data_IF_678441591993
#
_entry.id   IF_678441591993
#
_cell.length_a   1.000
_cell.length_b   1.000
_cell.length_c   1.000
_cell.angle_alpha   90.00
_cell.angle_beta   90.00
_cell.angle_gamma   90.00
#
_symmetry.space_group_name_H-M   'P 1'
#
loop_
_entity.id
_entity.type
_entity.pdbx_description
1 polymer ?
#
# COMPACT_ATOMS: atom_id res chain seq x y z
N UNK A 1 -26.36 31.67 24.92
CA UNK A 1 -25.36 30.98 25.46
C UNK A 1 -24.98 32.16 26.08
N UNK A 2 -24.27 32.61 27.34
CA UNK A 2 -23.86 33.69 27.32
C UNK A 2 -22.51 33.94 27.49
N UNK A 3 -21.79 34.54 26.65
CA UNK A 3 -20.11 34.07 26.53
C UNK A 3 -19.76 35.22 27.62
N UNK A 4 -18.67 34.26 28.36
CA UNK A 4 -18.40 34.78 29.69
C UNK A 4 -16.87 35.48 29.46
N UNK A 5 -16.55 36.42 30.21
CA UNK A 5 -14.97 36.74 30.23
C UNK A 5 -14.46 35.60 29.86
N UNK A 6 -14.23 34.76 30.56
CA UNK A 6 -13.40 33.32 30.80
C UNK A 6 -13.18 32.68 29.55
N UNK A 7 -14.59 32.70 28.68
CA UNK A 7 -14.96 32.00 27.77
C UNK A 7 -14.17 32.79 26.42
N UNK A 8 -13.87 33.99 27.18
CA UNK A 8 -13.34 35.06 25.54
C UNK A 8 -11.57 35.11 26.13
N UNK A 9 -11.61 34.52 27.30
CA UNK A 9 -9.99 34.07 27.54
C UNK A 9 -9.30 32.72 27.18
N UNK A 10 -10.14 32.14 27.41
CA UNK A 10 -9.58 30.63 26.85
C UNK A 10 -9.53 31.07 25.13
N UNK A 11 -10.92 30.77 24.76
CA UNK A 11 -10.85 31.20 23.16
C UNK A 11 -9.45 32.18 22.44
N UNK A 12 -9.37 32.71 23.21
CA UNK A 12 -7.94 34.06 23.05
C UNK A 12 -6.77 33.57 23.37
N UNK A 13 -6.55 32.87 24.35
CA UNK A 13 -5.32 31.93 24.74
C UNK A 13 -4.97 30.65 23.58
N UNK A 14 -5.76 29.85 23.24
CA UNK A 14 -5.46 29.03 22.03
C UNK A 14 -5.88 29.12 20.77
N UNK A 15 -5.99 30.73 20.55
CA UNK A 15 -6.41 31.34 18.72
C UNK A 15 -4.25 30.55 18.44
N UNK A 16 -4.45 30.24 17.26
CA UNK A 16 -2.84 29.87 16.95
C UNK A 16 -2.81 31.24 15.99
N UNK A 17 -3.51 31.23 15.20
CA UNK A 17 -3.01 32.32 14.06
C UNK A 17 -3.13 33.80 14.46
N UNK A 18 -3.87 34.13 15.53
CA UNK A 18 -3.70 35.56 16.12
C UNK A 18 -2.40 35.99 16.31
N UNK A 19 -2.03 37.28 15.37
CA UNK A 19 -0.82 38.03 16.20
C UNK A 19 -0.99 38.28 17.92
N UNK A 20 0.64 37.81 18.00
CA UNK A 20 1.00 37.83 19.57
C UNK A 20 0.69 39.02 20.20
N UNK A 21 1.19 40.20 19.34
CA UNK A 21 0.69 41.57 19.81
C UNK A 21 -0.93 42.05 20.03
N UNK A 22 -1.59 41.86 19.51
CA UNK A 22 -2.93 41.80 20.00
C UNK A 22 -3.70 40.93 20.50
N UNK A 23 -3.46 40.36 20.69
CA UNK A 23 -3.73 38.85 21.31
C UNK A 23 -3.12 38.96 22.86
N UNK A 24 -2.26 39.20 23.26
CA UNK A 24 -1.95 39.91 24.83
C UNK A 24 -2.40 40.98 24.49
N UNK A 25 -2.80 42.52 24.14
CA UNK A 25 -3.31 43.22 24.40
C UNK A 25 -4.96 43.00 24.63
N UNK A 26 -5.37 42.75 24.16
CA UNK A 26 -6.92 41.86 24.22
C UNK A 26 -7.01 40.63 25.35
N UNK A 27 -6.26 39.98 25.82
CA UNK A 27 -6.10 39.11 26.89
C UNK A 27 -5.59 40.23 28.58
N UNK A 28 -4.73 40.83 28.11
CA UNK A 28 -4.35 41.69 29.22
C UNK A 28 -5.70 42.63 29.60
N UNK A 29 -6.05 43.41 28.64
CA UNK A 29 -7.49 43.98 28.81
C UNK A 29 -8.90 43.01 29.81
N UNK A 30 -9.09 41.82 29.30
CA UNK A 30 -9.78 41.07 29.61
C UNK A 30 -9.77 40.87 31.16
N UNK A 31 -8.12 40.22 31.53
CA UNK A 31 -7.88 39.77 32.78
C UNK A 31 -7.81 40.69 33.58
N UNK A 32 -7.59 42.27 33.20
CA UNK A 32 -8.30 43.39 34.13
C UNK A 32 -9.40 43.69 34.88
N UNK A 33 -10.48 43.01 33.73
CA UNK A 33 -12.17 43.30 34.74
C UNK A 33 -12.72 42.62 35.11
N UNK A 34 -13.27 43.14 35.80
CA UNK A 34 -14.04 41.95 37.19
C UNK A 34 -14.60 41.29 36.82
N UNK A 35 -15.20 40.06 36.95
CA UNK A 35 -15.72 39.03 36.34
C UNK A 35 -17.47 39.40 36.07
N UNK A 36 -18.07 40.19 36.75
CA UNK A 36 -19.50 40.75 36.80
C UNK A 36 -19.51 41.94 35.82
N UNK A 37 -18.23 42.44 35.40
CA UNK A 37 -18.61 43.75 34.54
C UNK A 37 -18.67 43.54 33.64
N UNK A 38 -19.63 44.62 32.63
CA UNK A 38 -19.79 44.71 31.54
C UNK A 38 -18.31 44.70 30.43
N UNK A 39 -18.15 44.19 29.67
CA UNK A 39 -16.92 44.28 28.59
C UNK A 39 -17.17 45.19 28.05
N UNK A 40 -16.16 46.38 27.86
CA UNK A 40 -16.54 47.21 26.74
C UNK A 40 -16.71 47.30 25.47
N UNK A 41 -17.17 48.18 24.77
CA UNK A 41 -17.57 47.52 23.27
C UNK A 41 -16.24 47.56 22.30
N UNK A 42 -15.25 48.86 22.61
CA UNK A 42 -13.84 48.76 21.97
C UNK A 42 -13.37 47.39 21.88
N UNK A 43 -13.36 46.76 23.47
CA UNK A 43 -12.76 45.36 23.79
C UNK A 43 -13.41 44.14 22.78
N UNK A 44 -14.86 44.41 22.90
CA UNK A 44 -15.71 43.74 21.98
C UNK A 44 -15.29 43.54 20.45
N UNK A 45 -15.52 44.41 19.69
CA UNK A 45 -14.90 44.97 18.54
C UNK A 45 -13.97 44.02 18.47
N UNK A 46 -12.48 44.53 19.51
CA UNK A 46 -11.57 43.73 18.84
C UNK A 46 -11.27 42.44 19.49
N UNK A 47 -11.93 41.65 19.99
CA UNK A 47 -11.96 40.34 20.35
C UNK A 47 -12.41 40.02 19.04
N UNK A 48 -14.12 40.21 18.54
CA UNK A 48 -14.19 39.29 17.40
C UNK A 48 -13.35 39.45 16.10
N UNK A 49 -12.56 41.03 16.13
CA UNK A 49 -11.89 41.23 14.63
C UNK A 49 -11.00 39.65 15.03
N UNK A 50 -10.24 39.32 16.18
CA UNK A 50 -8.93 38.58 16.70
C UNK A 50 -9.44 37.09 16.42
N UNK A 51 -10.57 36.67 16.51
CA UNK A 51 -11.39 35.59 16.31
C UNK A 51 -11.59 35.16 14.89
N UNK A 52 -12.47 36.17 14.15
CA UNK A 52 -12.70 36.34 12.78
C UNK A 52 -11.35 35.87 11.83
N UNK A 53 -10.27 36.68 12.42
CA UNK A 53 -9.03 36.26 12.17
C UNK A 53 -8.18 35.44 12.09
N UNK A 54 -8.60 35.15 13.41
CA UNK A 54 -8.28 32.96 13.74
C UNK A 54 -9.03 32.08 12.99
N UNK A 55 -10.35 32.47 12.43
CA UNK A 55 -11.47 31.51 12.09
C UNK A 55 -10.70 31.28 10.45
N UNK A 56 -11.25 32.72 9.43
CA UNK A 56 -10.16 32.38 8.50
C UNK A 56 -9.30 32.01 8.12
N UNK A 57 -7.43 32.43 8.71
CA UNK A 57 -6.66 31.62 8.76
C UNK A 57 -6.81 30.19 9.00
N UNK A 58 -7.27 29.71 10.01
CA UNK A 58 -7.22 28.57 10.48
C UNK A 58 -8.22 27.43 9.31
N UNK A 59 -9.30 28.22 8.48
CA UNK A 59 -10.22 27.48 7.59
C UNK A 59 -9.26 27.74 6.14
N UNK A 60 -8.25 28.41 5.70
CA UNK A 60 -7.51 28.34 5.02
C UNK A 60 -6.17 27.84 5.05
N UNK A 61 -5.50 27.55 6.43
CA UNK A 61 -4.80 26.43 6.96
C UNK A 61 -5.42 24.69 6.53
N UNK A 62 -6.71 24.53 6.89
CA UNK A 62 -7.44 23.51 6.72
C UNK A 62 -7.93 22.48 5.24
N UNK A 63 -7.67 24.37 4.38
CA UNK A 63 -8.29 23.78 2.79
C UNK A 63 -7.04 23.57 2.18
N UNK A 64 -6.09 24.31 2.30
CA UNK A 64 -4.68 23.88 2.32
C UNK A 64 -4.11 22.96 2.67
N UNK A 65 -4.21 22.46 3.66
CA UNK A 65 -3.61 20.64 4.37
C UNK A 65 -4.70 19.58 3.22
N UNK A 66 -5.68 20.02 3.50
CA UNK A 66 -6.52 18.99 2.68
C UNK A 66 -6.33 18.80 1.16
N UNK A 67 -5.94 19.79 0.70
CA UNK A 67 -5.00 19.40 -0.52
C UNK A 67 -3.66 19.24 -0.81
N UNK A 68 -3.10 19.14 -0.18
CA UNK A 68 -1.46 18.74 0.30
C UNK A 68 -1.93 16.99 0.50
N UNK A 69 -3.26 16.31 1.42
CA UNK A 69 -3.78 15.19 1.27
C UNK A 69 -4.28 14.45 -0.16
N UNK A 70 -4.72 15.18 -0.82
CA UNK A 70 -5.38 14.72 -2.03
C UNK A 70 -4.15 14.33 -3.06
N UNK A 71 -3.28 15.61 -2.48
CA UNK A 71 -2.26 15.09 -3.77
C UNK A 71 -0.94 13.99 -3.18
N UNK A 72 -1.41 13.58 -1.85
CA UNK A 72 -0.57 12.87 -1.01
C UNK A 72 -1.20 11.35 -1.50
N UNK A 73 -2.66 11.30 -1.86
CA UNK A 73 -3.29 10.23 -1.97
C UNK A 73 -3.01 9.92 -3.51
N UNK A 74 -3.23 10.77 -4.24
CA UNK A 74 -2.69 10.51 -5.69
C UNK A 74 -1.34 10.29 -6.36
N UNK A 75 -0.38 10.63 -5.42
CA UNK A 75 1.04 9.74 -5.40
C UNK A 75 0.97 8.45 -5.23
N UNK A 76 0.21 8.10 -3.38
CA UNK A 76 0.53 6.76 -3.74
C UNK A 76 -0.80 5.69 -4.65
N UNK A 77 -1.67 6.48 -5.07
CA UNK A 77 -2.09 5.73 -6.16
C UNK A 77 -1.38 5.26 -7.25
N UNK A 78 -0.55 6.17 -7.44
CA UNK A 78 0.29 6.24 -8.99
C UNK A 78 1.47 5.05 -7.95
N UNK A 79 2.19 5.30 -7.42
CA UNK A 79 3.02 4.14 -6.70
C UNK A 79 2.47 2.86 -6.89
N UNK A 80 1.27 2.44 -6.71
CA UNK A 80 0.50 1.58 -6.17
C UNK A 80 0.51 0.58 -7.54
N UNK A 81 -0.11 1.86 -8.52
CA UNK A 81 0.00 1.39 -10.06
C UNK A 81 0.81 0.94 -10.40
N UNK A 82 2.27 1.55 -10.35
CA UNK A 82 3.65 1.35 -11.05
C UNK A 82 3.78 0.25 -9.82
N UNK A 83 3.59 -0.37 -9.20
CA UNK A 83 4.31 -1.62 -8.28
C UNK A 83 3.46 -2.92 -9.01
N UNK A 84 2.03 -2.88 -9.10
CA UNK A 84 1.37 -3.72 -9.66
C UNK A 84 1.96 -3.81 -10.80
N UNK A 85 2.00 -2.75 -11.59
CA UNK A 85 2.50 -3.36 -13.54
C UNK A 85 4.39 -3.88 -13.12
N UNK A 86 4.76 -3.74 -12.09
CA UNK A 86 6.38 -4.43 -12.22
C UNK A 86 5.72 -5.73 -11.55
N UNK A 87 4.82 -6.34 -10.61
CA UNK A 87 4.88 -7.21 -9.88
C UNK A 87 3.76 -8.21 -11.58
N UNK A 88 3.21 -7.48 -12.09
CA UNK A 88 2.79 -8.37 -13.24
C UNK A 88 3.62 -8.98 -14.12
N UNK A 89 4.36 -7.96 -14.48
CA UNK A 89 5.69 -8.77 -15.34
C UNK A 89 7.02 -9.63 -14.39
N UNK A 90 6.73 -9.14 -13.95
CA UNK A 90 8.12 -10.20 -12.72
C UNK A 90 6.90 -11.27 -13.07
N UNK A 91 5.57 -11.74 -12.76
CA UNK A 91 4.73 -13.14 -12.69
C UNK A 91 4.64 -13.41 -14.13
N UNK A 92 4.79 -12.63 -14.96
CA UNK A 92 4.84 -13.01 -16.42
C UNK A 92 5.98 -13.81 -16.89
N UNK A 93 7.02 -13.39 -16.61
CA UNK A 93 8.59 -13.43 -16.86
C UNK A 93 8.58 -14.78 -16.62
N UNK A 94 8.16 -15.17 -15.30
CA UNK A 94 8.94 -16.24 -13.87
C UNK A 94 7.24 -17.33 -14.80
N UNK A 95 6.21 -16.89 -14.97
CA UNK A 95 5.56 -18.24 -15.49
C UNK A 95 5.93 -18.78 -17.06
N UNK A 96 6.55 -17.82 -17.92
CA UNK A 96 7.35 -17.80 -18.78
C UNK A 96 8.32 -19.23 -19.06
N UNK A 97 9.28 -18.75 -17.92
CA UNK A 97 10.21 -19.04 -17.36
C UNK A 97 10.25 -20.75 -17.07
N UNK A 98 9.24 -21.05 -16.28
CA UNK A 98 8.60 -22.24 -15.35
C UNK A 98 8.15 -22.88 -16.85
N UNK A 99 7.40 -22.15 -17.67
CA UNK A 99 6.71 -22.97 -19.01
C UNK A 99 7.93 -23.52 -19.45
N UNK A 100 8.90 -23.06 -19.76
CA UNK A 100 10.06 -24.13 -20.44
C UNK A 100 10.31 -25.07 -19.98
N UNK A 101 10.62 -24.54 -18.49
CA UNK A 101 11.32 -25.84 -17.86
C UNK A 101 10.45 -27.00 -17.93
N UNK A 102 9.20 -26.72 -17.54
CA UNK A 102 8.26 -27.96 -17.40
C UNK A 102 8.22 -28.57 -18.86
N UNK A 103 8.37 -28.22 -20.11
CA UNK A 103 8.22 -28.34 -21.10
C UNK A 103 9.58 -29.13 -21.39
N UNK A 104 10.99 -28.89 -21.28
CA UNK A 104 11.94 -29.57 -21.05
C UNK A 104 12.12 -30.67 -20.24
N UNK A 105 11.79 -30.67 -19.44
CA UNK A 105 11.42 -32.12 -18.26
C UNK A 105 10.32 -32.54 -18.88
N UNK A 106 9.00 -32.36 -19.27
CA UNK A 106 8.11 -33.66 -20.24
C UNK A 106 9.32 -34.01 -21.32
N UNK A 107 10.22 -33.03 -22.12
CA UNK A 107 10.70 -33.66 -23.02
C UNK A 107 11.64 -35.09 -22.78
N UNK A 108 12.45 -34.76 -21.92
CA UNK A 108 13.32 -35.57 -20.80
C UNK A 108 12.68 -37.11 -20.81
N UNK A 109 11.50 -36.66 -19.87
CA UNK A 109 10.83 -37.73 -19.30
C UNK A 109 9.97 -38.86 -20.97
N UNK A 110 9.59 -38.35 -21.38
CA UNK A 110 9.41 -39.06 -22.29
C UNK A 110 10.43 -39.66 -23.55
N UNK A 111 11.14 -38.67 -23.51
CA UNK A 111 12.89 -39.73 -23.87
C UNK A 111 13.08 -41.07 -23.08
N UNK A 112 12.97 -40.63 -21.52
CA UNK A 112 13.67 -41.81 -20.99
C UNK A 112 12.27 -42.97 -21.08
N UNK A 113 11.06 -42.62 -21.22
CA UNK A 113 10.34 -43.46 -21.12
C UNK A 113 9.98 -44.54 -22.68
N UNK A 114 10.40 -43.84 -23.97
CA UNK A 114 11.18 -44.34 -24.96
C UNK A 114 12.17 -45.11 -24.91
N UNK A 115 13.14 -44.89 -24.08
CA UNK A 115 14.58 -45.82 -23.89
C UNK A 115 14.00 -46.79 -23.11
N UNK A 116 13.07 -46.96 -22.08
CA UNK A 116 12.75 -48.00 -21.32
C UNK A 116 11.80 -48.80 -22.14
N UNK A 117 11.30 -48.40 -23.03
CA UNK A 117 10.40 -49.19 -23.56
C UNK A 117 11.13 -50.24 -24.65
N UNK A 118 12.27 -49.42 -25.10
CA UNK A 118 12.80 -49.91 -26.30
C UNK A 118 13.87 -50.92 -25.75
N UNK A 119 14.42 -50.88 -24.50
CA UNK A 119 15.49 -51.27 -23.41
C UNK A 119 14.47 -53.21 -23.37
N UNK A 120 13.18 -52.60 -23.19
CA UNK A 120 11.85 -54.29 -22.50
C UNK A 120 12.25 -54.66 -23.46
N UNK A 121 11.66 -53.93 -24.97
CA UNK A 121 11.71 -54.99 -26.26
C UNK A 121 12.22 -55.82 -26.34
N UNK A 122 13.94 -55.17 -26.28
CA UNK A 122 15.09 -56.01 -26.65
C UNK A 122 15.60 -57.00 -25.68
N UNK A 123 15.21 -56.97 -24.76
CA UNK A 123 15.06 -58.51 -23.71
C UNK A 123 14.24 -59.24 -23.78
N UNK A 124 13.21 -58.73 -23.87
CA UNK A 124 11.93 -59.76 -24.08
C UNK A 124 12.59 -60.31 -25.55
N UNK A 125 13.03 -60.36 -26.88
CA UNK A 125 13.26 -60.30 -27.92
C UNK A 125 14.69 -61.34 -27.60
N UNK A 126 15.47 -61.24 -26.71
CA UNK A 126 16.47 -61.63 -26.60
C UNK A 126 16.62 -62.84 -25.73
N UNK A 127 15.29 -63.20 -24.34
CA UNK A 127 15.15 -64.31 -23.91
C UNK A 127 13.98 -64.99 -24.85
N UNK A 128 13.16 -64.49 -25.98
CA UNK A 128 12.60 -65.34 -26.92
C UNK A 128 13.33 -66.01 -27.76
N UNK A 129 14.81 -65.82 -27.97
CA UNK A 129 15.53 -66.30 -28.78
C UNK A 129 16.83 -67.05 -27.94
N UNK A 130 16.52 -66.72 -26.63
CA UNK A 130 17.05 -67.89 -25.90
C UNK A 130 16.92 -69.08 -25.91
N UNK A 131 15.55 -69.11 -25.23
CA UNK A 131 14.38 -69.80 -25.26
C UNK A 131 14.32 -70.96 -26.33
N UNK A 132 14.01 -70.65 -27.57
CA UNK A 132 13.83 -71.01 -28.92
C UNK A 132 15.12 -72.05 -29.18
N UNK A 133 16.60 -71.53 -28.70
CA UNK A 133 17.66 -72.04 -29.25
C UNK A 133 17.82 -73.08 -28.05
N UNK A 134 17.22 -73.01 -27.12
CA UNK A 134 16.85 -74.05 -25.94
C UNK A 134 16.57 -75.40 -26.36
N UNK A 135 15.04 -74.88 -26.96
CA UNK A 135 14.71 -75.78 -27.14
C UNK A 135 15.11 -76.78 -28.98
N UNK A 136 15.75 -75.46 -29.69
CA UNK A 136 16.06 -76.73 -30.91
C UNK A 136 16.87 -77.46 -30.50
N UNK A 137 18.16 -77.30 -29.49
CA UNK A 137 19.15 -77.93 -28.59
C UNK A 137 18.51 -79.08 -28.34
N UNK A 138 17.33 -79.16 -27.35
CA UNK A 138 17.06 -80.36 -26.71
C UNK A 138 16.13 -81.33 -27.62
N UNK A 139 15.90 -80.52 -28.95
CA UNK A 139 15.18 -81.19 -30.05
C UNK A 139 16.32 -81.82 -30.89
N UNK A 140 17.58 -81.67 -30.35
CA UNK A 140 18.31 -81.91 -31.50
C UNK A 140 18.71 -81.95 -33.27
N UNK A 141 17.76 -80.60 -32.99
CA UNK A 141 17.76 -79.77 -34.40
C UNK A 141 18.64 -79.09 -34.58
N UNK A 142 19.85 -78.82 -35.24
CA UNK A 142 21.09 -78.00 -35.91
C UNK A 142 20.80 -77.20 -36.79
#
# INVERSE_FOLDING_TARGET
MDITIENLIDLLQNAEYVPSGKKNEALSRLESLPQDSNIPLDLIDLVEELLSMEADQAAEAADADEKHLEEIDDEIRELEDQQAKIIQSDLREDTEAMQEVVKEHKQKVSGLEAEFEKEIEGEVEKGSKSEADDIRKKLGIS
#
